data_IF_046487065498
#
_entry.id   IF_046487065498
#
_cell.length_a   1.000
_cell.length_b   1.000
_cell.length_c   1.000
_cell.angle_alpha   90.00
_cell.angle_beta   90.00
_cell.angle_gamma   90.00
#
_symmetry.space_group_name_H-M   'P 1'
#
loop_
_entity.id
_entity.type
_entity.pdbx_description
1 polymer ?
#
# COMPACT_ATOMS: atom_id res chain seq x y z
N UNK A 1 -25.10 -36.20 13.87
CA UNK A 1 -25.41 -35.58 12.80
C UNK A 1 -25.41 -36.49 11.13
N UNK A 2 -26.81 -36.46 11.41
CA UNK A 2 -27.43 -37.49 9.73
C UNK A 2 -26.06 -36.84 8.65
N UNK A 3 -25.10 -37.83 7.13
CA UNK A 3 -24.46 -37.19 6.97
C UNK A 3 -25.40 -37.18 5.76
N UNK A 4 -25.26 -35.77 4.89
CA UNK A 4 -26.41 -35.39 4.33
C UNK A 4 -26.35 -36.63 2.67
N UNK A 5 -27.41 -37.15 1.91
CA UNK A 5 -27.32 -37.75 1.17
C UNK A 5 -26.19 -38.00 -0.05
N UNK A 6 -26.54 -36.77 -0.49
CA UNK A 6 -25.65 -35.65 -1.73
C UNK A 6 -24.53 -36.10 -1.14
N UNK A 7 -23.64 -36.06 -0.21
CA UNK A 7 -22.21 -36.63 0.23
C UNK A 7 -22.08 -38.05 -0.16
N UNK A 8 -22.79 -38.85 0.44
CA UNK A 8 -23.22 -39.82 -0.12
C UNK A 8 -22.95 -40.49 -1.78
N UNK A 9 -24.00 -39.90 -2.36
CA UNK A 9 -23.91 -40.13 -3.04
C UNK A 9 -22.57 -39.53 -4.62
N UNK A 10 -22.64 -38.49 -3.99
CA UNK A 10 -21.09 -38.26 -4.31
C UNK A 10 -19.44 -38.52 -4.33
N UNK A 11 -19.63 -39.68 -3.09
CA UNK A 11 -18.65 -40.42 -2.94
C UNK A 11 -18.25 -41.73 -3.40
N UNK A 12 -19.86 -42.45 -3.79
CA UNK A 12 -20.14 -43.74 -5.20
C UNK A 12 -19.46 -42.95 -6.63
N UNK A 13 -20.43 -42.05 -6.63
CA UNK A 13 -19.74 -41.25 -8.40
C UNK A 13 -18.15 -41.89 -7.88
N UNK A 14 -17.57 -41.17 -7.56
CA UNK A 14 -16.07 -40.98 -7.35
C UNK A 14 -15.53 -42.45 -6.95
N UNK A 15 -16.22 -43.30 -6.35
CA UNK A 15 -15.41 -44.56 -6.25
C UNK A 15 -15.70 -45.57 -7.90
N UNK A 16 -16.72 -45.39 -8.27
CA UNK A 16 -17.21 -45.08 -9.84
C UNK A 16 -15.92 -44.89 -10.46
N UNK A 17 -15.69 -43.37 -10.82
CA UNK A 17 -14.69 -42.82 -11.49
C UNK A 17 -13.02 -43.64 -11.48
N UNK A 18 -12.87 -44.01 -10.00
CA UNK A 18 -11.79 -44.77 -10.01
C UNK A 18 -11.47 -46.21 -10.05
N UNK A 19 -12.96 -46.75 -10.25
CA UNK A 19 -12.85 -48.38 -11.26
C UNK A 19 -12.62 -48.01 -12.92
N UNK A 20 -12.84 -46.84 -13.08
CA UNK A 20 -12.68 -46.59 -15.02
C UNK A 20 -11.10 -46.21 -15.05
N UNK A 21 -10.31 -45.48 -14.16
CA UNK A 21 -8.74 -45.72 -14.30
C UNK A 21 -8.02 -46.34 -13.17
N UNK A 22 -7.48 -47.37 -13.42
CA UNK A 22 -6.62 -48.07 -12.23
C UNK A 22 -5.00 -47.54 -12.77
N UNK A 23 -4.77 -46.48 -11.72
CA UNK A 23 -3.39 -46.16 -11.93
C UNK A 23 -2.74 -47.26 -11.33
N UNK A 24 -1.08 -46.75 -11.59
CA UNK A 24 -0.40 -47.99 -11.26
C UNK A 24 0.01 -47.69 -9.86
N UNK A 25 0.87 -48.66 -9.26
CA UNK A 25 1.34 -48.36 -7.82
C UNK A 25 2.56 -47.17 -7.59
N UNK A 26 3.62 -47.04 -8.90
CA UNK A 26 4.15 -45.59 -9.01
C UNK A 26 3.09 -44.36 -9.37
N UNK A 27 2.11 -44.40 -10.07
CA UNK A 27 1.49 -43.40 -9.96
C UNK A 27 0.25 -42.85 -8.92
N UNK A 28 0.01 -44.03 -8.35
CA UNK A 28 -0.39 -43.54 -6.71
C UNK A 28 0.50 -42.94 -5.84
N UNK A 29 1.53 -43.19 -5.93
CA UNK A 29 2.83 -42.92 -4.78
C UNK A 29 3.37 -41.96 -5.19
N UNK A 30 3.53 -41.43 -6.50
CA UNK A 30 3.56 -40.00 -7.00
C UNK A 30 2.71 -38.71 -6.57
N UNK A 31 1.35 -39.52 -6.52
CA UNK A 31 0.00 -38.30 -5.86
C UNK A 31 0.12 -38.39 -4.64
N UNK A 32 0.23 -39.99 -3.85
CA UNK A 32 0.33 -39.41 -2.74
C UNK A 32 1.89 -38.47 -2.08
N UNK A 33 2.75 -38.99 -2.46
CA UNK A 33 3.76 -37.53 -2.39
C UNK A 33 3.48 -36.68 -2.62
N UNK A 34 3.42 -36.03 -3.49
CA UNK A 34 3.32 -34.59 -4.17
C UNK A 34 1.46 -34.01 -3.03
N UNK A 35 0.81 -35.07 -2.82
CA UNK A 35 -0.40 -34.53 -1.44
C UNK A 35 0.32 -34.18 -0.45
N UNK A 36 1.72 -35.33 0.18
CA UNK A 36 1.99 -35.37 1.75
C UNK A 36 2.72 -33.79 1.55
N UNK A 37 3.68 -33.73 0.59
CA UNK A 37 5.01 -32.53 0.52
C UNK A 37 3.95 -31.70 0.20
N UNK A 38 3.08 -31.45 -0.17
CA UNK A 38 2.44 -29.64 -0.81
C UNK A 38 1.52 -29.23 0.95
N UNK A 39 1.65 -30.18 1.93
CA UNK A 39 1.23 -29.81 2.93
C UNK A 39 2.02 -29.38 3.75
N UNK A 40 3.63 -30.00 3.40
CA UNK A 40 4.51 -29.60 4.44
C UNK A 40 5.40 -27.94 4.05
N UNK A 41 5.31 -28.53 2.35
CA UNK A 41 6.01 -26.77 1.73
C UNK A 41 4.59 -25.71 2.22
N UNK A 42 5.29 -24.23 2.73
CA UNK A 42 4.46 -23.23 3.16
C UNK A 42 4.18 -22.33 1.98
N UNK A 43 5.62 -22.10 1.74
CA UNK A 43 5.73 -20.87 0.24
C UNK A 43 5.14 -21.52 -0.88
N UNK A 44 5.02 -20.48 -1.98
CA UNK A 44 4.30 -20.51 -3.22
C UNK A 44 5.76 -21.32 -4.01
N UNK A 45 7.09 -20.56 -3.80
CA UNK A 45 8.25 -21.25 -4.28
C UNK A 45 8.27 -22.74 -4.46
N UNK A 46 8.36 -23.10 -3.02
CA UNK A 46 8.70 -24.61 -2.59
C UNK A 46 7.93 -25.39 -3.63
N UNK A 47 6.31 -25.18 -3.47
CA UNK A 47 5.30 -25.89 -3.87
C UNK A 47 5.57 -25.53 -5.77
N UNK A 48 5.93 -24.52 -5.85
CA UNK A 48 6.33 -24.81 -7.33
C UNK A 48 7.28 -26.11 -8.29
N UNK A 49 8.51 -25.96 -7.47
CA UNK A 49 9.32 -26.76 -7.43
C UNK A 49 9.03 -28.21 -6.95
N UNK A 50 7.89 -28.10 -5.99
CA UNK A 50 7.57 -29.79 -5.68
C UNK A 50 6.49 -29.98 -7.34
N UNK A 51 5.93 -29.38 -8.06
CA UNK A 51 4.97 -29.61 -8.96
C UNK A 51 6.21 -29.97 -10.35
N UNK A 52 6.84 -29.56 -10.51
CA UNK A 52 8.20 -29.96 -11.45
C UNK A 52 9.26 -31.16 -11.05
N UNK A 53 9.06 -31.35 -9.78
CA UNK A 53 9.90 -32.36 -8.99
C UNK A 53 9.39 -33.76 -9.01
N UNK A 54 8.04 -33.99 -9.02
CA UNK A 54 7.23 -34.99 -9.11
C UNK A 54 7.45 -35.53 -10.27
N UNK A 55 7.17 -34.90 -11.38
CA UNK A 55 6.88 -36.09 -12.57
C UNK A 55 9.06 -36.65 -12.71
N UNK A 56 9.88 -35.57 -12.70
CA UNK A 56 11.03 -35.83 -12.50
C UNK A 56 11.35 -37.30 -11.53
N UNK A 57 11.21 -37.05 -10.37
CA UNK A 57 12.12 -38.18 -9.63
C UNK A 57 10.83 -39.76 -9.88
N UNK A 58 9.63 -39.56 -10.42
CA UNK A 58 8.90 -40.73 -10.45
C UNK A 58 8.85 -41.47 -11.49
N UNK A 59 8.96 -40.52 -13.27
CA UNK A 59 8.88 -40.89 -14.31
C UNK A 59 9.86 -40.46 -14.82
N UNK A 60 10.73 -40.15 -14.39
CA UNK A 60 12.20 -39.35 -15.13
C UNK A 60 11.73 -38.38 -16.50
N UNK A 61 11.07 -38.12 -16.39
CA UNK A 61 10.12 -36.50 -17.15
C UNK A 61 10.75 -35.28 -16.83
N UNK A 62 10.85 -34.65 -17.63
CA UNK A 62 10.96 -32.86 -17.54
C UNK A 62 9.98 -32.07 -17.35
N UNK A 63 10.16 -31.38 -16.29
CA UNK A 63 8.57 -29.92 -16.43
C UNK A 63 9.18 -29.07 -16.54
N UNK A 64 8.02 -27.98 -16.81
CA UNK A 64 7.78 -26.65 -16.61
C UNK A 64 6.67 -26.19 -16.31
N UNK A 65 7.03 -25.45 -14.97
CA UNK A 65 5.34 -24.74 -14.85
C UNK A 65 5.15 -23.71 -15.37
N UNK A 66 4.44 -23.09 -15.70
CA UNK A 66 3.99 -21.28 -16.38
C UNK A 66 2.80 -21.18 -15.50
N UNK A 67 2.69 -20.04 -14.61
CA UNK A 67 1.69 -19.21 -14.03
C UNK A 67 0.93 -18.11 -15.37
N UNK A 68 -0.16 -17.65 -14.62
CA UNK A 68 -0.58 -16.10 -15.23
C UNK A 68 -0.25 -15.45 -14.48
N UNK A 69 0.59 -14.50 -15.18
CA UNK A 69 0.98 -13.39 -14.37
C UNK A 69 -0.27 -11.84 -14.52
N UNK A 70 -0.53 -11.91 -13.01
CA UNK A 70 -1.51 -10.82 -12.85
C UNK A 70 -1.43 -9.40 -13.50
N UNK A 71 -0.36 -9.14 -13.90
CA UNK A 71 0.05 -7.83 -14.32
C UNK A 71 0.34 -7.75 -15.79
N UNK A 72 0.69 -8.61 -16.21
CA UNK A 72 0.94 -8.72 -17.76
C UNK A 72 -0.01 -9.53 -18.92
N UNK A 73 -1.15 -10.30 -17.75
CA UNK A 73 -2.17 -11.25 -18.04
C UNK A 73 -1.54 -12.15 -19.38
N UNK A 74 -0.30 -12.53 -18.58
CA UNK A 74 0.55 -13.60 -19.98
C UNK A 74 0.86 -14.69 -18.80
N UNK A 75 1.17 -15.71 -19.64
CA UNK A 75 1.99 -16.83 -19.09
C UNK A 75 3.58 -16.88 -18.68
N UNK A 76 4.10 -16.91 -17.46
CA UNK A 76 5.55 -16.97 -17.10
C UNK A 76 5.82 -18.14 -16.56
N UNK A 77 7.16 -18.30 -16.83
CA UNK A 77 7.94 -19.41 -16.49
C UNK A 77 8.35 -19.40 -14.69
N UNK A 78 7.77 -20.48 -13.63
CA UNK A 78 7.88 -19.71 -12.65
C UNK A 78 8.30 -21.06 -12.01
N UNK A 79 8.72 -22.14 -12.40
CA UNK A 79 9.56 -23.31 -12.20
C UNK A 79 9.90 -24.55 -13.53
N UNK A 80 11.02 -24.88 -13.46
CA UNK A 80 11.45 -26.05 -14.14
C UNK A 80 12.49 -26.56 -13.72
N UNK A 81 12.50 -28.02 -14.26
CA UNK A 81 13.81 -29.48 -13.83
C UNK A 81 14.99 -28.69 -14.28
N UNK A 82 15.42 -28.49 -15.35
CA UNK A 82 16.74 -28.02 -16.27
C UNK A 82 17.46 -27.00 -16.23
N UNK A 83 16.05 -25.92 -15.67
CA UNK A 83 16.94 -24.66 -16.29
C UNK A 83 17.22 -23.62 -14.39
N UNK A 84 18.26 -23.34 -14.60
CA UNK A 84 18.78 -22.44 -13.70
C UNK A 84 17.73 -20.88 -13.51
N UNK A 85 18.26 -20.43 -11.92
CA UNK A 85 17.22 -19.39 -11.43
C UNK A 85 17.09 -18.40 -12.76
N UNK A 86 17.89 -17.79 -14.04
CA UNK A 86 18.11 -17.14 -14.57
C UNK A 86 17.10 -17.35 -15.87
N UNK A 87 16.20 -18.62 -15.52
CA UNK A 87 15.28 -18.94 -16.89
C UNK A 87 13.95 -18.54 -16.06
N UNK A 88 13.53 -17.82 -14.92
CA UNK A 88 12.09 -17.40 -14.70
C UNK A 88 11.83 -16.24 -15.06
N UNK A 89 10.50 -16.02 -15.02
CA UNK A 89 9.57 -15.10 -15.58
C UNK A 89 9.67 -15.15 -17.06
N UNK A 90 10.50 -15.99 -17.31
CA UNK A 90 10.19 -15.97 -19.22
C UNK A 90 8.80 -16.14 -19.78
N UNK A 91 8.69 -15.61 -21.15
CA UNK A 91 7.29 -16.30 -21.71
C UNK A 91 7.36 -17.86 -22.06
N UNK A 92 6.51 -18.14 -22.53
CA UNK A 92 6.56 -19.78 -23.14
C UNK A 92 6.91 -20.11 -24.11
N UNK A 93 7.71 -20.90 -24.43
CA UNK A 93 7.89 -21.29 -26.18
C UNK A 93 6.65 -20.97 -27.15
N UNK A 94 6.79 -20.77 -28.57
CA UNK A 94 5.63 -20.22 -29.23
C UNK A 94 4.69 -22.04 -29.36
N UNK A 95 4.93 -22.62 -28.89
CA UNK A 95 4.22 -24.21 -29.28
C UNK A 95 3.26 -24.35 -27.99
N UNK A 96 3.54 -23.75 -27.31
CA UNK A 96 2.99 -23.89 -25.92
C UNK A 96 2.13 -22.72 -25.91
N UNK A 97 0.82 -22.90 -25.43
CA UNK A 97 -0.19 -21.74 -25.63
C UNK A 97 -1.47 -22.28 -24.66
N UNK A 98 -2.48 -20.89 -23.70
CA UNK A 98 -2.95 -21.22 -23.17
C UNK A 98 -4.52 -22.18 -24.21
N UNK A 99 -4.57 -22.97 -22.90
CA UNK A 99 -5.66 -24.19 -23.69
C UNK A 99 -6.83 -24.85 -22.24
N UNK A 100 -7.78 -25.23 -22.67
CA UNK A 100 -8.64 -25.86 -22.07
C UNK A 100 -8.31 -26.95 -21.76
N UNK A 101 -7.81 -27.67 -23.07
CA UNK A 101 -8.16 -29.17 -22.76
C UNK A 101 -6.14 -29.70 -23.12
N UNK A 102 -5.99 -30.72 -22.63
CA UNK A 102 -4.42 -31.52 -22.74
C UNK A 102 -3.93 -31.46 -24.35
N UNK A 103 -3.09 -31.04 -24.33
CA UNK A 103 -2.25 -30.85 -25.97
C UNK A 103 -1.04 -31.58 -26.24
N UNK A 104 -0.53 -32.11 -27.01
CA UNK A 104 0.72 -32.63 -27.45
C UNK A 104 1.35 -31.46 -28.40
N UNK A 105 2.62 -30.88 -27.90
CA UNK A 105 3.02 -29.76 -28.75
C UNK A 105 4.26 -30.93 -29.97
N UNK A 106 4.94 -30.24 -30.98
CA UNK A 106 5.78 -30.59 -31.88
C UNK A 106 6.73 -31.28 -30.87
N UNK A 107 7.49 -31.12 -29.65
CA UNK A 107 8.36 -30.69 -29.42
C UNK A 107 8.49 -32.09 -28.57
N UNK A 108 7.57 -33.37 -28.47
CA UNK A 108 7.24 -34.41 -27.80
C UNK A 108 6.93 -34.08 -26.37
N UNK A 109 6.15 -32.65 -25.84
CA UNK A 109 5.99 -31.89 -24.54
C UNK A 109 4.27 -32.30 -24.72
N UNK A 110 3.50 -32.64 -23.79
CA UNK A 110 2.30 -32.84 -23.53
C UNK A 110 1.96 -31.73 -22.09
N UNK A 111 0.71 -30.76 -22.54
CA UNK A 111 0.62 -29.74 -21.67
C UNK A 111 -0.51 -29.28 -21.33
N UNK A 112 -0.76 -29.06 -20.18
CA UNK A 112 -1.83 -29.34 -19.11
C UNK A 112 -2.16 -27.95 -19.08
N UNK A 113 -3.59 -27.68 -18.42
CA UNK A 113 -3.98 -26.80 -18.13
C UNK A 113 -4.14 -27.22 -16.51
N UNK A 114 -3.86 -26.10 -15.50
CA UNK A 114 -3.72 -26.10 -14.24
C UNK A 114 -5.20 -25.18 -13.61
N UNK A 115 -6.52 -25.59 -13.00
CA UNK A 115 -7.42 -24.89 -13.14
C UNK A 115 -7.83 -24.75 -11.89
N UNK A 116 -8.18 -23.57 -11.59
CA UNK A 116 -8.70 -22.83 -10.46
C UNK A 116 -10.01 -23.83 -10.28
N UNK A 117 -10.82 -23.28 -9.07
CA UNK A 117 -11.65 -23.47 -8.57
C UNK A 117 -12.63 -22.61 -9.31
N UNK A 118 -13.84 -22.75 -10.08
CA UNK A 118 -14.96 -21.60 -10.39
C UNK A 118 -15.29 -20.83 -9.46
N UNK A 119 -16.36 -21.08 -8.60
CA UNK A 119 -16.82 -20.82 -7.41
C UNK A 119 -16.17 -19.58 -6.54
N UNK A 120 -14.78 -19.39 -6.78
CA UNK A 120 -13.85 -18.75 -6.01
C UNK A 120 -12.62 -17.80 -6.99
N UNK A 121 -12.66 -18.00 -8.08
CA UNK A 121 -12.24 -17.30 -9.20
C UNK A 121 -11.74 -15.78 -8.63
N UNK A 122 -13.34 -15.43 -8.72
CA UNK A 122 -13.25 -13.62 -7.98
C UNK A 122 -12.38 -13.12 -7.23
N UNK A 123 -12.06 -14.57 -6.21
CA UNK A 123 -11.36 -14.54 -4.80
C UNK A 123 -10.22 -14.48 -4.83
N UNK A 124 -9.43 -14.41 -6.02
CA UNK A 124 -7.80 -14.55 -6.58
C UNK A 124 -7.13 -13.24 -5.90
N UNK A 125 -6.21 -13.19 -5.92
CA UNK A 125 -5.78 -11.88 -5.58
C UNK A 125 -5.50 -11.23 -7.00
N UNK A 126 -5.41 -11.73 -8.03
CA UNK A 126 -5.84 -10.61 -9.33
C UNK A 126 -6.73 -11.53 -10.37
N UNK A 127 -7.40 -10.57 -11.12
CA UNK A 127 -7.92 -11.22 -12.36
C UNK A 127 -7.53 -12.50 -12.76
N UNK A 128 -8.73 -13.01 -13.44
CA UNK A 128 -8.48 -14.50 -14.72
C UNK A 128 -9.62 -14.34 -15.70
N UNK A 129 -9.64 -14.14 -16.65
CA UNK A 129 -11.04 -14.29 -17.89
C UNK A 129 -11.27 -15.61 -17.63
N UNK A 130 -10.48 -16.47 -16.82
CA UNK A 130 -11.04 -18.25 -17.24
C UNK A 130 -10.30 -19.03 -16.13
N UNK A 131 -11.06 -20.00 -15.62
CA UNK A 131 -10.56 -20.72 -14.24
C UNK A 131 -9.11 -21.11 -14.70
N UNK A 132 -8.25 -21.52 -15.70
CA UNK A 132 -7.10 -21.31 -15.61
C UNK A 132 -6.12 -20.69 -15.12
N UNK A 133 -5.34 -21.24 -13.73
CA UNK A 133 -4.37 -20.39 -13.46
C UNK A 133 -2.72 -20.12 -13.63
N UNK A 134 -2.50 -21.53 -14.85
CA UNK A 134 -1.15 -21.93 -15.49
C UNK A 134 -0.91 -22.84 -16.26
N UNK A 135 -0.49 -22.77 -16.72
CA UNK A 135 0.10 -24.73 -17.26
C UNK A 135 1.25 -25.30 -16.77
N UNK A 136 0.88 -26.83 -16.53
CA UNK A 136 2.21 -27.84 -16.58
C UNK A 136 2.03 -28.24 -18.42
N UNK A 137 3.76 -28.23 -18.28
CA UNK A 137 4.40 -28.93 -19.35
C UNK A 137 5.36 -30.42 -18.56
N UNK A 138 5.50 -31.50 -19.50
CA UNK A 138 5.76 -32.55 -18.88
C UNK A 138 6.62 -32.97 -20.84
N UNK A 139 7.64 -33.36 -20.29
CA UNK A 139 8.85 -34.26 -21.59
C UNK A 139 9.90 -34.96 -21.44
N UNK A 140 10.16 -35.99 -22.23
CA UNK A 140 9.54 -35.86 -23.29
C UNK A 140 8.70 -36.76 -23.37
N UNK A 141 7.37 -36.85 -23.96
CA UNK A 141 6.39 -37.69 -24.04
C UNK A 141 6.56 -38.48 -25.47
N UNK A 142 7.49 -39.46 -25.14
CA UNK A 142 7.39 -40.48 -26.77
C UNK A 142 6.49 -41.14 -27.07
N UNK A 143 5.67 -41.75 -26.13
CA UNK A 143 4.26 -42.83 -26.47
C UNK A 143 2.79 -41.86 -25.94
N UNK A 144 2.12 -41.55 -26.86
CA UNK A 144 1.02 -40.62 -26.43
C UNK A 144 0.16 -41.84 -26.31
N UNK A 145 -0.13 -42.08 -25.01
CA UNK A 145 -1.18 -42.88 -24.37
C UNK A 145 -2.18 -41.96 -23.75
N UNK A 146 -3.57 -42.73 -23.52
CA UNK A 146 -5.10 -41.99 -23.27
C UNK A 146 -4.50 -41.88 -21.50
N UNK A 147 -3.92 -43.28 -20.83
CA UNK A 147 -3.45 -44.04 -19.67
C UNK A 147 -2.69 -42.53 -18.82
N UNK A 148 -1.45 -42.35 -19.71
CA UNK A 148 -0.55 -41.22 -19.33
C UNK A 148 -1.53 -39.80 -18.92
N UNK A 149 -1.88 -39.29 -19.79
CA UNK A 149 -2.56 -37.81 -20.19
C UNK A 149 -3.65 -37.99 -19.25
N UNK A 150 -4.17 -39.03 -18.62
CA UNK A 150 -5.65 -38.66 -17.44
C UNK A 150 -4.66 -39.25 -16.19
N UNK A 151 -3.45 -39.83 -16.18
CA UNK A 151 -2.67 -39.38 -15.07
C UNK A 151 -1.99 -37.72 -14.73
N UNK A 152 -1.53 -37.21 -15.83
CA UNK A 152 -1.09 -35.80 -15.69
C UNK A 152 -1.97 -35.15 -15.86
N UNK A 153 -3.43 -35.25 -16.42
CA UNK A 153 -4.57 -34.26 -16.19
C UNK A 153 -4.70 -34.23 -14.76
N UNK A 154 -5.39 -35.27 -14.53
CA UNK A 154 -5.83 -35.66 -12.31
C UNK A 154 -4.65 -35.09 -11.74
N UNK A 155 -3.31 -34.68 -11.86
CA UNK A 155 -2.15 -34.66 -11.27
C UNK A 155 -2.28 -32.77 -11.71
N UNK A 156 -2.10 -32.39 -12.54
CA UNK A 156 -2.69 -30.91 -13.24
C UNK A 156 -3.76 -30.22 -12.67
N UNK A 157 -4.55 -31.02 -12.31
CA UNK A 157 -5.98 -30.64 -11.20
C UNK A 157 -5.59 -30.68 -9.93
N UNK A 158 -4.92 -31.24 -9.15
CA UNK A 158 -4.51 -31.16 -7.67
C UNK A 158 -3.47 -29.92 -7.54
N UNK A 159 -2.35 -30.15 -8.38
CA UNK A 159 -1.97 -28.57 -8.56
C UNK A 159 -2.78 -27.63 -8.30
N UNK A 160 -3.82 -26.89 -9.26
CA UNK A 160 -4.69 -26.01 -9.31
C UNK A 160 -5.49 -25.72 -8.02
N UNK A 161 -5.78 -26.84 -7.46
CA UNK A 161 -6.75 -26.86 -6.45
C UNK A 161 -5.49 -26.53 -5.30
N UNK A 162 -4.74 -27.47 -5.04
CA UNK A 162 -3.30 -26.57 -4.46
C UNK A 162 -2.86 -25.07 -4.37
N UNK A 163 -2.48 -24.63 -5.46
CA UNK A 163 -2.69 -23.86 -5.86
C UNK A 163 -3.35 -22.42 -5.69
N UNK A 164 -4.55 -22.62 -5.87
CA UNK A 164 -5.76 -21.94 -5.44
C UNK A 164 -6.00 -21.77 -4.45
N UNK A 165 -5.81 -22.57 -3.16
CA UNK A 165 -5.96 -22.53 -2.41
C UNK A 165 -4.57 -21.29 -1.71
N UNK A 166 -3.41 -21.42 -1.75
CA UNK A 166 -2.05 -20.84 -1.33
C UNK A 166 -2.71 -19.30 -1.76
N UNK A 167 -2.79 -19.21 -2.76
CA UNK A 167 -3.50 -18.09 -3.53
C UNK A 167 -4.11 -17.33 -2.17
N UNK A 168 -4.85 -18.14 -2.22
CA UNK A 168 -6.28 -17.66 -1.01
C UNK A 168 -6.03 -17.11 0.08
N UNK A 169 -5.22 -18.08 0.62
CA UNK A 169 -4.39 -17.72 2.51
C UNK A 169 -3.03 -16.70 2.45
N UNK A 170 -2.81 -16.69 0.83
CA UNK A 170 -1.78 -15.49 1.26
C UNK A 170 -2.31 -14.43 1.07
N UNK A 171 -3.23 -14.07 0.04
CA UNK A 171 -4.33 -12.85 0.23
C UNK A 171 -5.02 -12.60 1.74
N UNK A 172 -5.53 -13.55 2.39
CA UNK A 172 -5.91 -14.02 3.40
C UNK A 172 -5.04 -12.90 4.28
N UNK A 173 -3.96 -13.51 4.41
CA UNK A 173 -2.77 -12.94 5.50
C UNK A 173 -2.11 -11.77 5.27
N UNK A 174 -2.23 -11.04 3.91
CA UNK A 174 -2.19 -9.95 3.43
C UNK A 174 -3.24 -8.52 4.15
N UNK A 175 -4.33 -9.04 4.25
CA UNK A 175 -5.96 -8.69 4.85
C UNK A 175 -5.54 -9.00 5.96
N UNK A 176 -5.26 -9.45 6.86
CA UNK A 176 -4.73 -9.64 8.21
C UNK A 176 -3.70 -8.63 8.48
N UNK A 177 -2.72 -8.65 7.89
CA UNK A 177 -1.90 -7.13 7.88
C UNK A 177 -2.02 -5.74 7.62
N UNK A 178 -2.82 -5.94 6.58
CA UNK A 178 -3.82 -4.95 6.74
C UNK A 178 -4.67 -4.45 7.63
N UNK A 179 -5.21 -5.55 8.29
CA UNK A 179 -6.36 -4.96 9.28
C UNK A 179 -5.66 -4.22 10.45
N UNK A 180 -4.32 -5.36 10.74
CA UNK A 180 -3.26 -4.94 11.94
C UNK A 180 -2.98 -3.76 11.57
N UNK A 181 -2.37 -3.02 10.29
CA UNK A 181 -2.03 -1.72 10.59
C UNK A 181 -3.07 -0.96 10.86
N UNK A 182 -3.84 -0.81 9.91
CA UNK A 182 -5.45 -0.47 10.09
C UNK A 182 -5.86 -0.04 11.78
N UNK A 183 -5.47 -1.02 12.30
CA UNK A 183 -6.04 -0.71 13.94
C UNK A 183 -5.00 0.02 14.65
N UNK A 184 -3.70 -0.03 14.14
CA UNK A 184 -2.65 0.43 15.05
C UNK A 184 -2.70 2.28 14.51
N UNK A 185 -3.18 2.47 13.16
CA UNK A 185 -3.20 3.73 12.67
C UNK A 185 -4.38 4.25 13.35
N UNK A 186 -5.53 3.86 13.53
CA UNK A 186 -7.24 3.91 14.27
C UNK A 186 -5.87 4.98 16.10
N UNK A 187 -5.52 3.69 16.22
CA UNK A 187 -5.47 3.78 17.97
C UNK A 187 -4.62 5.26 17.99
N UNK A 188 -3.35 5.28 17.23
CA UNK A 188 -2.55 6.31 17.11
C UNK A 188 -3.28 7.81 16.87
N UNK A 189 -3.54 7.96 15.74
CA UNK A 189 -4.50 9.07 15.37
C UNK A 189 -5.89 9.58 15.29
N UNK A 190 -6.79 8.17 16.03
CA UNK A 190 -7.99 8.63 16.45
C UNK A 190 -7.69 8.91 17.77
N UNK A 191 -7.80 7.52 18.79
CA UNK A 191 -7.62 6.95 19.69
C UNK A 191 -7.04 8.07 20.63
N UNK A 192 -5.84 8.47 20.19
CA UNK A 192 -4.88 9.28 21.42
C UNK A 192 -5.23 10.49 21.48
N UNK A 193 -5.56 10.97 20.16
CA UNK A 193 -6.12 12.31 20.08
C UNK A 193 -7.41 12.49 20.70
N UNK A 194 -8.00 11.77 20.60
CA UNK A 194 -9.44 12.06 21.06
C UNK A 194 -9.17 12.18 22.81
N UNK A 195 -8.45 12.03 23.00
CA UNK A 195 -7.80 11.64 24.64
C UNK A 195 -7.73 13.00 24.67
N UNK A 196 -6.99 13.75 24.19
CA UNK A 196 -6.19 15.29 24.13
C UNK A 196 -8.03 16.23 23.90
N UNK A 197 -8.48 15.66 23.11
CA UNK A 197 -9.68 16.76 22.81
C UNK A 197 -10.55 16.79 23.94
N UNK A 198 -10.55 15.45 25.01
CA UNK A 198 -11.53 15.71 26.39
C UNK A 198 -10.60 16.93 27.19
N UNK A 199 -9.27 17.04 27.13
CA UNK A 199 -9.16 17.65 27.88
C UNK A 199 -9.32 19.30 27.87
N UNK A 200 -9.13 19.81 26.16
CA UNK A 200 -9.50 20.87 25.73
C UNK A 200 -11.03 21.53 26.02
N UNK A 201 -11.89 20.36 25.72
CA UNK A 201 -13.45 20.20 26.44
C UNK A 201 -13.76 20.69 27.98
N UNK A 202 -12.61 19.72 28.72
CA UNK A 202 -12.49 20.07 30.45
C UNK A 202 -12.00 21.62 30.37
N UNK A 203 -11.25 22.24 29.89
CA UNK A 203 -10.32 23.07 29.80
C UNK A 203 -10.83 24.64 29.23
N UNK A 204 -11.93 24.42 28.15
CA UNK A 204 -13.13 25.03 28.05
C UNK A 204 -14.08 25.44 28.83
N UNK A 205 -14.69 24.37 29.55
CA UNK A 205 -15.90 24.30 30.33
C UNK A 205 -15.34 24.94 31.88
N UNK A 206 -13.96 24.90 32.27
CA UNK A 206 -13.49 25.84 33.14
C UNK A 206 -13.70 27.23 32.76
N UNK A 207 -13.08 27.70 31.71
CA UNK A 207 -13.04 29.32 31.03
C UNK A 207 -14.68 29.75 31.54
N UNK A 208 -15.42 28.78 30.78
CA UNK A 208 -16.69 29.17 30.91
C UNK A 208 -17.48 29.23 32.17
N UNK A 209 -16.91 28.59 33.28
CA UNK A 209 -17.45 28.57 34.58
C UNK A 209 -17.00 29.70 35.13
N UNK A 210 -15.41 30.28 34.66
CA UNK A 210 -14.92 30.88 35.04
C UNK A 210 -15.10 32.71 34.45
N UNK A 211 -16.02 32.59 33.45
CA UNK A 211 -16.76 33.47 32.90
C UNK A 211 -17.89 33.90 33.82
N UNK A 212 -18.56 32.89 33.98
CA UNK A 212 -19.98 32.95 34.69
C UNK A 212 -19.55 33.52 36.64
N UNK A 213 -18.75 33.16 37.06
CA UNK A 213 -17.84 34.02 38.13
C UNK A 213 -18.00 35.69 38.34
N UNK A 214 -17.43 35.86 36.90
CA UNK A 214 -16.79 37.26 36.87
C UNK A 214 -17.90 37.36 36.77
N UNK A 215 -19.02 37.56 35.84
CA UNK A 215 -20.25 37.86 35.39
C UNK A 215 -21.19 38.37 36.98
N UNK A 216 -21.13 37.18 37.60
CA UNK A 216 -21.92 37.12 38.76
C UNK A 216 -21.44 38.37 39.60
N UNK A 217 -20.08 38.21 39.85
CA UNK A 217 -19.22 39.51 40.87
C UNK A 217 -19.46 40.58 40.05
N UNK A 218 -19.39 41.18 39.11
CA UNK A 218 -20.01 41.99 38.42
C UNK A 218 -21.56 42.58 38.51
N UNK A 219 -22.19 42.00 38.53
CA UNK A 219 -23.69 41.75 38.31
C UNK A 219 -24.05 42.16 40.03
N UNK A 220 -23.59 41.78 40.94
CA UNK A 220 -23.37 42.05 42.24
C UNK A 220 -23.03 43.23 42.85
N UNK A 221 -21.94 43.64 41.99
CA UNK A 221 -21.28 45.14 42.64
C UNK A 221 -22.15 46.36 42.36
N UNK A 222 -22.94 45.80 40.97
CA UNK A 222 -23.75 46.84 40.06
C UNK A 222 -24.97 47.20 40.96
N UNK A 223 -25.47 46.28 41.45
CA UNK A 223 -26.70 45.83 41.91
C UNK A 223 -26.89 46.68 43.68
N UNK A 224 -25.38 46.57 44.26
CA UNK A 224 -25.42 47.21 45.89
C UNK A 224 -24.64 48.49 45.45
N UNK A 225 -24.41 49.35 44.17
CA UNK A 225 -23.78 50.30 44.01
C UNK A 225 -22.56 50.83 44.42
N UNK A 226 -21.84 49.50 44.83
CA UNK A 226 -20.71 49.45 45.73
C UNK A 226 -18.66 49.37 45.06
N UNK A 227 -19.40 49.63 43.40
CA UNK A 227 -18.51 49.25 42.35
C UNK A 227 -17.62 50.64 42.65
N UNK A 228 -15.98 50.20 42.88
CA UNK A 228 -15.24 51.26 42.39
C UNK A 228 -14.73 51.48 40.95
N UNK A 229 -13.87 52.20 40.75
CA UNK A 229 -13.61 51.86 39.27
C UNK A 229 -12.52 50.96 38.99
N UNK A 230 -11.76 50.66 40.31
CA UNK A 230 -10.63 49.81 40.73
C UNK A 230 -11.00 48.11 40.18
N UNK A 231 -12.05 47.89 41.39
CA UNK A 231 -12.64 46.69 41.14
C UNK A 231 -13.28 46.12 39.50
N UNK A 232 -14.13 47.31 39.02
CA UNK A 232 -14.29 46.94 37.53
C UNK A 232 -13.55 46.94 36.68
N UNK A 233 -11.91 47.22 36.54
CA UNK A 233 -11.13 47.19 35.69
C UNK A 233 -10.31 46.02 36.07
N UNK A 234 -10.34 45.43 37.44
CA UNK A 234 -9.68 44.25 37.46
C UNK A 234 -10.62 42.92 36.82
N UNK A 235 -11.90 43.04 36.97
CA UNK A 235 -13.11 42.41 36.61
C UNK A 235 -13.24 42.17 34.53
N UNK A 236 -12.62 43.51 34.51
CA UNK A 236 -12.47 43.85 32.96
C UNK A 236 -11.02 42.71 32.92
N UNK A 237 -10.32 42.65 33.24
CA UNK A 237 -8.90 42.61 32.82
C UNK A 237 -9.02 41.29 33.23
N UNK A 238 -9.55 39.90 34.19
CA UNK A 238 -9.50 38.62 34.42
C UNK A 238 -10.80 38.53 33.21
N UNK A 239 -11.96 39.20 32.51
CA UNK A 239 -12.59 38.66 31.67
C UNK A 239 -12.01 39.26 30.67
N UNK A 240 -11.12 40.14 29.69
CA UNK A 240 -10.29 39.75 28.86
C UNK A 240 -9.29 38.15 28.72
N UNK A 241 -8.89 38.49 29.97
CA UNK A 241 -7.89 36.92 30.00
C UNK A 241 -8.54 35.64 29.78
N UNK A 242 -10.31 35.61 30.18
CA UNK A 242 -10.63 34.37 30.62
C UNK A 242 -10.85 34.03 28.62
N UNK A 243 -11.87 35.72 27.96
CA UNK A 243 -11.95 35.34 26.70
C UNK A 243 -10.40 34.71 25.34
N UNK A 244 -9.79 35.46 26.42
CA UNK A 244 -8.01 35.10 25.39
C UNK A 244 -8.03 33.40 25.71
N UNK A 245 -8.39 33.09 26.78
CA UNK A 245 -8.39 31.62 27.02
C UNK A 245 -9.42 30.39 26.63
N UNK A 246 -10.54 31.62 26.19
CA UNK A 246 -11.92 30.86 25.38
C UNK A 246 -11.23 30.27 24.09
N UNK A 247 -10.52 31.83 23.27
CA UNK A 247 -10.15 31.69 21.90
C UNK A 247 -9.09 31.05 21.69
N UNK A 248 -8.19 30.69 22.54
CA UNK A 248 -7.12 29.41 22.43
C UNK A 248 -7.60 28.41 22.45
N UNK A 249 -8.50 27.57 23.32
CA UNK A 249 -8.59 26.34 23.47
C UNK A 249 -9.88 26.22 22.09
N UNK A 250 -10.94 27.25 21.81
CA UNK A 250 -11.64 26.93 20.42
C UNK A 250 -10.35 26.75 19.15
N UNK A 251 -9.49 27.81 19.19
CA UNK A 251 -8.53 26.99 18.04
C UNK A 251 -8.33 25.87 18.11
N UNK A 252 -7.92 25.19 19.59
CA UNK A 252 -7.09 23.79 19.77
C UNK A 252 -8.29 23.03 19.00
N UNK A 253 -9.53 23.34 19.26
CA UNK A 253 -10.62 22.08 19.04
C UNK A 253 -11.08 21.93 17.86
N UNK A 254 -10.73 22.90 16.92
CA UNK A 254 -11.16 22.87 15.21
C UNK A 254 -9.39 22.73 14.37
N UNK A 255 -8.67 23.17 15.51
CA UNK A 255 -7.33 22.42 14.37
C UNK A 255 -7.52 20.66 14.72
N UNK A 256 -7.65 20.21 15.77
CA UNK A 256 -8.03 19.03 16.07
C UNK A 256 -9.15 18.34 15.17
N UNK A 257 -9.74 18.69 14.87
CA UNK A 257 -11.31 18.34 14.45
C UNK A 257 -10.69 18.39 13.11
N UNK A 258 -10.33 19.40 12.48
CA UNK A 258 -9.24 19.23 11.00
C UNK A 258 -8.52 18.07 10.63
N UNK A 259 -7.79 17.88 11.90
CA UNK A 259 -6.46 16.89 11.79
C UNK A 259 -7.19 15.50 11.27
N UNK A 260 -8.70 15.28 12.46
CA UNK A 260 -9.53 14.16 12.53
C UNK A 260 -10.37 13.42 11.49
N UNK A 261 -10.70 14.38 10.75
CA UNK A 261 -11.62 14.84 9.63
C UNK A 261 -10.67 14.20 8.72
N UNK A 262 -9.88 14.74 8.38
CA UNK A 262 -8.80 14.40 7.24
C UNK A 262 -8.29 13.01 7.62
N UNK A 263 -7.73 12.78 8.29
CA UNK A 263 -7.37 11.52 8.72
C UNK A 263 -8.11 10.22 8.55
N UNK A 264 -9.71 10.42 9.36
CA UNK A 264 -10.51 9.25 8.72
C UNK A 264 -10.96 9.08 7.49
N UNK A 265 -10.81 10.48 6.42
CA UNK A 265 -11.16 10.85 4.99
C UNK A 265 -10.22 9.59 4.50
N UNK A 266 -8.97 9.98 4.48
CA UNK A 266 -7.84 9.15 4.08
C UNK A 266 -8.23 7.42 4.51
N UNK A 267 -8.55 7.37 5.83
CA UNK A 267 -8.18 5.58 5.95
C UNK A 267 -9.60 5.34 5.38
N UNK A 268 -10.75 5.84 5.01
CA UNK A 268 -11.79 5.48 3.76
C UNK A 268 -11.36 5.23 2.74
N UNK A 269 -10.17 6.31 2.61
CA UNK A 269 -9.32 5.72 1.12
C UNK A 269 -8.62 4.75 0.77
N UNK A 270 -7.48 4.62 2.19
CA UNK A 270 -6.88 3.65 2.07
C UNK A 270 -7.65 2.10 2.25
N UNK A 271 -8.74 2.24 2.77
CA UNK A 271 -9.51 0.87 2.40
C UNK A 271 -10.05 -0.02 1.51
N UNK A 272 -10.54 1.75 0.39
CA UNK A 272 -11.10 1.11 -1.08
C UNK A 272 -9.94 0.79 -1.51
N UNK A 273 -8.49 1.60 -2.08
CA UNK A 273 -7.70 1.56 -2.44
C UNK A 273 -7.00 -0.20 -2.56
N UNK A 274 -7.07 -0.65 -1.15
CA UNK A 274 -6.14 -2.24 -1.23
C UNK A 274 -7.46 -3.21 -1.91
N UNK A 275 -8.73 -2.47 -1.81
CA UNK A 275 -9.34 -3.19 -2.80
C UNK A 275 -9.36 -3.50 -3.88
N UNK A 276 -8.77 -2.57 -4.22
CA UNK A 276 -8.66 -2.15 -6.47
C UNK A 276 -10.22 -1.23 -6.34
N UNK A 277 -10.79 -0.43 -5.65
CA UNK A 277 -11.88 0.03 -5.80
C UNK A 277 -12.11 1.39 -5.74
N UNK A 278 -10.70 1.76 -5.80
CA UNK A 278 -10.55 3.07 -5.79
C UNK A 278 -11.05 4.53 -6.95
N UNK A 279 -11.96 5.19 -7.37
CA UNK A 279 -11.82 5.94 -8.65
C UNK A 279 -11.47 6.99 -7.75
N UNK A 280 -10.62 7.81 -8.74
CA UNK A 280 -9.68 8.84 -8.26
C UNK A 280 -11.27 10.29 -8.68
N UNK A 281 -11.48 11.26 -7.70
CA UNK A 281 -12.20 11.99 -7.50
C UNK A 281 -11.26 13.27 -8.14
N UNK A 282 -11.15 13.20 -9.52
CA UNK A 282 -10.14 14.53 -9.97
C UNK A 282 -11.14 15.85 -9.87
N UNK A 283 -10.15 16.99 -10.21
CA UNK A 283 -10.61 18.05 -9.99
C UNK A 283 -10.03 18.81 -10.43
N UNK A 284 -9.53 19.98 -11.58
CA UNK A 284 -8.82 21.26 -11.31
C UNK A 284 -8.45 21.93 -10.27
N UNK A 285 -7.26 22.02 -9.79
CA UNK A 285 -6.63 22.90 -8.82
C UNK A 285 -5.35 23.36 -8.89
N UNK A 286 -5.03 24.54 -7.88
CA UNK A 286 -3.71 25.21 -7.85
C UNK A 286 -2.79 24.62 -7.10
N UNK A 287 -1.89 23.86 -7.39
CA UNK A 287 -1.28 22.85 -6.21
C UNK A 287 -0.57 23.65 -5.25
N UNK A 288 -0.16 24.73 -5.72
CA UNK A 288 0.43 25.84 -4.43
C UNK A 288 -0.53 26.02 -3.47
N UNK A 289 -1.69 26.67 -4.05
CA UNK A 289 -2.83 27.32 -3.09
C UNK A 289 -4.05 26.04 -2.57
N UNK A 290 -4.24 25.15 -3.46
CA UNK A 290 -5.49 24.43 -2.48
C UNK A 290 -4.36 22.91 -1.83
N UNK A 291 -3.31 22.79 -1.74
CA UNK A 291 -2.68 21.91 -1.73
C UNK A 291 -1.34 21.72 -0.63
N UNK A 292 -0.04 22.74 -1.40
CA UNK A 292 1.14 22.80 -0.49
C UNK A 292 1.16 23.84 0.82
N UNK A 293 0.24 24.88 0.61
CA UNK A 293 -0.01 25.84 1.48
C UNK A 293 -0.39 25.25 2.65
N UNK A 294 -1.74 24.38 2.51
CA UNK A 294 -2.43 24.29 3.73
C UNK A 294 -1.78 23.27 4.10
N UNK A 295 -0.58 22.51 3.66
CA UNK A 295 -0.28 20.82 4.32
C UNK A 295 1.09 21.66 5.37
N UNK A 296 1.79 22.83 4.81
CA UNK A 296 3.02 22.82 5.15
C UNK A 296 2.58 24.00 6.30
N UNK A 297 1.14 24.83 6.63
CA UNK A 297 0.59 25.20 8.01
C UNK A 297 0.48 24.68 8.70
N UNK A 298 0.34 23.08 8.66
CA UNK A 298 -0.20 22.17 9.59
C UNK A 298 1.35 21.91 10.21
N UNK A 299 2.04 22.17 9.58
CA UNK A 299 3.82 21.45 10.07
C UNK A 299 4.76 22.90 10.67
N UNK A 300 4.25 24.08 10.42
CA UNK A 300 5.24 25.36 10.33
C UNK A 300 5.39 25.04 11.91
N UNK A 301 4.52 25.48 12.78
CA UNK A 301 4.88 25.57 13.98
C UNK A 301 5.77 24.61 14.85
N UNK A 302 5.95 23.05 14.14
CA UNK A 302 6.77 21.75 14.29
C UNK A 302 8.49 21.85 14.03
N UNK A 303 8.07 22.90 12.91
CA UNK A 303 9.34 22.86 11.71
C UNK A 303 9.88 23.80 12.66
N UNK A 304 9.42 25.15 13.34
CA UNK A 304 10.18 26.13 14.00
C UNK A 304 10.33 25.55 15.43
N UNK A 305 9.84 24.51 16.22
CA UNK A 305 10.21 23.91 17.48
C UNK A 305 11.36 23.22 17.01
N UNK A 306 11.51 22.71 15.64
CA UNK A 306 12.74 21.64 15.85
C UNK A 306 13.81 22.72 15.06
N UNK A 307 14.10 24.18 14.91
CA UNK A 307 14.86 24.85 14.36
C UNK A 307 15.07 24.45 12.95
N UNK A 308 13.67 24.17 12.36
CA UNK A 308 13.69 23.78 11.04
C UNK A 308 13.41 25.24 10.10
N UNK A 309 14.16 25.39 9.04
CA UNK A 309 14.13 27.07 8.41
C UNK A 309 13.04 26.06 7.42
N UNK A 310 12.39 27.20 6.62
CA UNK A 310 12.03 26.98 5.23
C UNK A 310 12.36 27.83 4.56
N UNK A 311 12.49 27.59 3.23
CA UNK A 311 12.88 27.78 2.20
C UNK A 311 12.17 27.82 0.84
N UNK A 312 11.37 28.95 0.80
CA UNK A 312 10.34 29.23 -0.56
C UNK A 312 10.92 29.81 -1.61
N UNK A 313 12.39 30.05 -1.83
CA UNK A 313 12.60 30.91 -3.23
C UNK A 313 11.99 30.25 -3.89
N UNK A 314 11.77 28.90 -4.57
CA UNK A 314 11.81 27.99 -5.47
C UNK A 314 10.45 27.41 -6.13
N UNK A 315 10.00 27.88 -4.63
CA UNK A 315 8.18 27.51 -4.87
C UNK A 315 7.34 28.66 -5.72
N UNK A 316 7.82 29.55 -6.23
CA UNK A 316 7.19 30.13 -6.99
C UNK A 316 7.76 29.98 -8.84
N UNK A 317 8.62 29.17 -9.06
CA UNK A 317 8.95 29.31 -10.40
C UNK A 317 8.64 27.72 -10.86
N UNK A 318 8.24 27.75 -12.27
CA UNK A 318 7.98 28.88 -12.88
C UNK A 318 6.76 29.82 -12.28
N UNK A 319 6.79 31.35 -12.35
CA UNK A 319 5.74 32.18 -12.06
C UNK A 319 4.10 31.67 -12.42
N UNK A 320 4.11 30.85 -13.11
CA UNK A 320 2.29 30.61 -13.95
C UNK A 320 2.25 29.71 -13.12
N UNK A 321 0.75 29.99 -13.10
CA UNK A 321 -0.35 29.00 -12.18
C UNK A 321 -0.15 27.76 -12.74
N UNK A 322 -0.46 26.36 -13.01
CA UNK A 322 -0.05 25.15 -12.92
C UNK A 322 -1.34 24.84 -12.45
N UNK A 323 -2.23 24.73 -13.15
CA UNK A 323 -3.31 23.65 -12.74
C UNK A 323 -3.26 22.34 -12.95
N UNK A 324 -3.51 21.71 -12.57
CA UNK A 324 -3.43 20.15 -12.18
C UNK A 324 -4.69 19.62 -12.16
N UNK A 325 -5.18 18.05 -12.72
CA UNK A 325 -6.64 17.47 -12.65
C UNK A 325 -5.87 16.31 -11.85
N UNK A 326 -6.32 16.70 -10.46
CA UNK A 326 -5.88 15.57 -9.37
C UNK A 326 -7.32 15.33 -8.19
N UNK A 327 -7.16 14.16 -7.54
CA UNK A 327 -7.73 13.27 -6.23
C UNK A 327 -6.94 14.50 -5.61
N UNK A 328 -7.75 16.45 -4.89
CA UNK A 328 -6.45 17.07 -3.96
C UNK A 328 -6.44 16.49 -2.72
N UNK A 329 -7.99 15.38 -2.27
CA UNK A 329 -6.89 15.15 -0.82
C UNK A 329 -5.91 14.13 -0.71
N UNK A 330 -5.82 12.83 -2.20
CA UNK A 330 -4.78 11.90 -1.92
C UNK A 330 -3.34 12.67 -2.26
N UNK A 331 -3.25 13.70 -3.18
CA UNK A 331 -1.86 14.62 -3.22
C UNK A 331 -1.42 15.61 -2.06
N UNK A 332 -3.10 15.87 -1.56
CA UNK A 332 -2.35 16.11 0.31
C UNK A 332 -2.01 15.93 0.84
N UNK A 333 -2.05 13.97 1.34
CA UNK A 333 -1.70 13.37 1.96
C UNK A 333 -0.13 13.13 1.86
N UNK A 334 -0.25 13.20 0.31
CA UNK A 334 1.36 12.55 -0.15
C UNK A 334 2.25 13.68 0.23
N UNK A 335 2.14 15.08 0.04
CA UNK A 335 2.49 16.54 0.87
C UNK A 335 2.82 16.03 2.28
N UNK A 336 1.77 15.75 2.55
CA UNK A 336 1.51 15.44 4.28
C UNK A 336 2.90 14.55 4.65
N UNK A 337 2.85 13.65 3.51
CA UNK A 337 3.84 12.21 4.44
C UNK A 337 5.05 12.72 3.85
N UNK A 338 5.51 13.55 2.93
CA UNK A 338 6.90 14.49 2.90
C UNK A 338 7.26 15.35 3.68
N UNK A 339 5.99 16.41 3.90
CA UNK A 339 6.78 17.17 5.56
C UNK A 339 7.02 16.45 6.40
N UNK A 340 6.14 15.41 7.09
CA UNK A 340 6.05 14.53 7.80
C UNK A 340 7.62 13.71 8.38
N UNK A 341 8.12 12.81 6.91
CA UNK A 341 9.34 12.53 6.67
C UNK A 341 10.61 14.06 6.93
N UNK A 342 10.14 14.85 6.26
CA UNK A 342 11.10 16.40 6.36
C UNK A 342 11.09 16.78 7.91
N UNK A 343 10.23 16.62 8.57
CA UNK A 343 9.89 16.68 10.21
C UNK A 343 11.34 15.83 10.96
N UNK A 344 10.98 14.76 10.37
CA UNK A 344 11.72 13.69 11.21
C UNK A 344 13.18 13.65 10.71
N UNK A 345 13.87 13.81 9.91
CA UNK A 345 15.14 13.37 8.98
C UNK A 345 15.92 14.55 8.83
N UNK A 346 15.31 15.59 8.64
CA UNK A 346 15.91 16.87 8.40
C UNK A 346 17.03 16.77 9.70
N UNK A 347 18.66 17.07 9.29
CA UNK A 347 19.41 17.37 10.26
C UNK A 347 20.34 19.00 9.70
N UNK A 348 20.90 19.08 10.82
CA UNK A 348 21.68 20.73 10.43
C UNK A 348 22.98 20.00 9.46
N UNK A 349 23.43 20.71 8.35
CA UNK A 349 24.76 21.05 7.33
C UNK A 349 25.23 22.01 7.84
N UNK A 350 26.46 21.67 7.37
CA UNK A 350 26.86 23.41 6.91
C UNK A 350 27.52 23.58 5.72
N UNK A 351 27.25 24.52 5.12
CA UNK A 351 27.56 25.23 4.13
C UNK A 351 28.63 25.66 3.44
N UNK A 352 29.12 25.65 2.33
CA UNK A 352 30.25 26.02 2.04
C UNK A 352 31.22 27.32 2.47
N UNK A 353 29.94 28.13 3.06
CA UNK A 353 30.25 29.65 3.75
C UNK A 353 30.90 29.05 4.93
N UNK A 354 30.74 28.12 5.90
CA UNK A 354 30.69 27.74 7.07
C UNK A 354 29.50 27.63 8.00
N UNK A 355 28.51 28.01 7.26
CA UNK A 355 27.44 28.52 8.14
C UNK A 355 26.34 27.21 8.31
N UNK A 356 26.17 27.23 9.41
CA UNK A 356 25.06 26.13 9.76
C UNK A 356 23.92 26.09 9.76
N UNK A 357 23.10 24.86 8.61
CA UNK A 357 21.86 25.24 7.96
C UNK A 357 20.75 24.01 8.81
N UNK A 358 19.84 24.49 8.96
CA UNK A 358 19.02 23.31 9.18
C UNK A 358 17.46 23.35 8.27
N UNK A 359 17.20 23.02 7.22
CA UNK A 359 16.29 23.39 6.50
C UNK A 359 15.56 22.40 5.48
N UNK A 360 14.02 22.92 5.06
CA UNK A 360 13.55 21.89 3.72
C UNK A 360 13.43 23.17 3.06
N UNK A 361 12.94 23.12 1.77
CA UNK A 361 12.91 23.40 0.31
C UNK A 361 11.65 23.00 -0.15
N UNK A 362 10.81 23.70 -1.38
CA UNK A 362 9.66 23.02 -1.99
C UNK A 362 9.54 23.70 -3.29
N UNK A 363 9.09 22.98 -4.30
CA UNK A 363 9.01 23.72 -5.45
C UNK A 363 8.50 22.33 -6.54
N UNK A 364 8.30 23.50 -7.77
CA UNK A 364 8.02 22.69 -8.89
C UNK A 364 8.72 22.93 -10.36
N UNK A 365 8.62 22.04 -11.22
CA UNK A 365 9.16 22.33 -12.58
C UNK A 365 8.19 21.60 -13.59
N UNK A 366 8.24 22.26 -14.24
CA UNK A 366 7.43 21.90 -15.68
C UNK A 366 8.44 20.81 -16.88
N UNK A 367 8.17 20.11 -17.28
CA UNK A 367 9.07 18.68 -17.80
C UNK A 367 8.39 18.28 -19.13
N UNK A 368 8.68 19.26 -20.43
CA UNK A 368 7.88 18.59 -21.91
C UNK A 368 8.27 17.63 -21.80
N UNK A 369 7.11 17.10 -22.81
CA UNK A 369 7.16 15.44 -23.34
C UNK A 369 7.39 14.84 -22.39
N UNK A 370 7.66 15.03 -21.32
CA UNK A 370 7.62 13.45 -20.00
C UNK A 370 7.26 12.08 -20.39
N UNK A 371 5.91 12.54 -20.31
CA UNK A 371 5.20 11.21 -20.71
C UNK A 371 4.73 10.82 -21.98
N UNK A 372 5.24 11.66 -22.89
CA UNK A 372 5.22 11.03 -24.81
C UNK A 372 4.93 12.73 -25.19
N UNK A 373 4.86 12.16 -26.43
CA UNK A 373 5.00 13.73 -27.51
C UNK A 373 3.23 14.17 -26.92
N UNK A 374 3.59 15.97 -26.88
CA UNK A 374 2.39 16.26 -26.29
C UNK A 374 2.01 16.30 -25.46
N UNK A 375 2.44 15.37 -24.29
CA UNK A 375 2.11 14.88 -22.99
C UNK A 375 3.07 15.80 -22.17
N UNK A 376 3.40 16.97 -21.41
CA UNK A 376 3.83 17.22 -20.54
C UNK A 376 3.87 17.04 -19.04
N UNK A 377 4.60 17.01 -17.77
CA UNK A 377 4.89 16.56 -16.97
C UNK A 377 4.86 17.74 -15.66
N UNK A 378 4.28 17.69 -14.76
CA UNK A 378 5.13 18.42 -13.96
C UNK A 378 5.67 17.99 -12.72
N UNK A 379 6.94 18.24 -12.64
CA UNK A 379 7.50 17.64 -11.05
C UNK A 379 7.78 18.25 -10.13
N UNK A 380 6.73 17.74 -8.66
CA UNK A 380 6.62 18.85 -7.78
C UNK A 380 7.60 17.60 -6.71
N UNK A 381 8.16 19.05 -6.11
CA UNK A 381 9.57 18.09 -4.91
C UNK A 381 9.64 18.91 -3.40
N UNK A 382 9.80 18.15 -2.69
CA UNK A 382 10.19 18.50 -1.65
C UNK A 382 11.80 18.11 -0.65
N UNK A 383 12.45 18.73 -0.66
CA UNK A 383 13.91 18.96 -0.18
C UNK A 383 14.02 18.69 1.27
N UNK A 384 14.83 18.17 2.30
CA UNK A 384 15.18 17.83 3.32
C UNK A 384 16.91 18.22 3.61
N UNK A 385 17.46 19.28 4.69
CA UNK A 385 18.71 19.23 4.35
C UNK A 385 19.20 17.75 5.58
N UNK A 386 20.21 17.06 5.15
CA UNK A 386 20.77 16.28 6.29
C UNK A 386 21.33 15.13 5.73
N UNK A 387 21.97 13.88 5.79
CA UNK A 387 22.65 12.45 5.50
C UNK A 387 21.59 12.35 4.26
N UNK A 388 22.33 11.44 3.02
CA UNK A 388 21.89 10.97 2.12
C UNK A 388 21.15 9.43 2.49
N UNK A 389 20.47 9.31 1.96
CA UNK A 389 19.93 7.81 1.95
C UNK A 389 20.61 6.93 1.38
N UNK A 390 21.50 5.70 1.97
CA UNK A 390 22.45 4.62 1.33
C UNK A 390 22.04 4.55 -0.14
N UNK A 391 23.20 4.26 -1.24
CA UNK A 391 23.08 3.93 -2.45
C UNK A 391 21.94 2.52 -2.47
N UNK A 392 22.02 1.35 -1.28
CA UNK A 392 21.32 0.10 -1.71
C UNK A 392 20.07 0.28 -1.01
N UNK A 393 19.84 0.96 -0.52
CA UNK A 393 18.25 1.34 0.01
C UNK A 393 17.49 2.43 -0.89
N UNK A 394 18.00 3.05 -2.02
CA UNK A 394 17.19 3.85 -2.58
C UNK A 394 16.03 3.26 -3.54
N UNK A 395 16.47 1.56 -4.14
CA UNK A 395 15.66 1.25 -5.20
C UNK A 395 14.32 0.71 -4.56
N UNK A 396 14.53 0.74 -2.69
CA UNK A 396 13.39 -0.12 -2.01
C UNK A 396 12.63 1.26 -0.83
N UNK A 397 12.75 2.29 -0.69
CA UNK A 397 12.08 3.24 0.07
C UNK A 397 10.78 3.54 -0.48
N UNK A 398 10.62 3.47 -1.65
CA UNK A 398 8.91 3.26 -1.76
C UNK A 398 8.04 1.77 -1.92
N UNK A 399 8.77 0.90 -1.61
CA UNK A 399 8.03 -0.65 -1.08
C UNK A 399 7.21 -0.09 0.02
N UNK A 400 6.30 -0.92 -0.09
CA UNK A 400 5.46 -1.14 1.05
C UNK A 400 6.32 -1.81 2.41
N UNK A 401 5.99 -1.96 3.42
CA UNK A 401 6.56 -2.45 4.70
C UNK A 401 8.04 -1.77 4.71
N UNK A 402 9.10 -0.89 4.07
CA UNK A 402 10.22 -1.02 4.32
C UNK A 402 10.52 0.36 4.79
N UNK A 403 11.66 -0.09 6.03
CA UNK A 403 12.00 1.09 6.57
C UNK A 403 13.74 0.88 6.45
N UNK A 404 14.09 2.46 6.41
CA UNK A 404 15.80 2.16 6.40
C UNK A 404 16.29 2.08 7.36
N UNK A 405 17.57 1.74 7.77
CA UNK A 405 18.00 1.62 8.85
C UNK A 405 18.06 2.83 10.05
N UNK A 406 18.32 3.70 9.26
CA UNK A 406 18.27 5.15 9.86
C UNK A 406 16.87 5.42 10.48
N UNK A 407 16.29 4.21 10.26
CA UNK A 407 14.49 4.92 10.47
C UNK A 407 14.26 4.13 12.14
N UNK A 408 15.40 2.93 12.19
CA UNK A 408 14.34 2.18 13.46
C UNK A 408 14.58 2.43 14.83
N UNK A 409 15.16 3.60 15.01
CA UNK A 409 14.46 4.19 16.38
C UNK A 409 14.00 5.15 16.42
N UNK A 410 13.01 5.77 15.17
CA UNK A 410 12.06 6.90 15.27
C UNK A 410 11.07 6.36 14.36
N UNK A 411 9.92 7.01 15.35
CA UNK A 411 8.02 6.60 15.29
C UNK A 411 7.53 6.90 13.87
N UNK A 412 7.21 5.40 13.24
CA UNK A 412 6.47 5.59 12.08
C UNK A 412 6.30 4.13 11.51
N UNK A 413 4.92 4.01 10.80
CA UNK A 413 4.65 2.60 10.08
C UNK A 413 5.25 1.94 9.22
N UNK A 414 6.08 3.22 8.21
CA UNK A 414 6.96 2.60 7.02
C UNK A 414 5.93 2.44 5.92
N UNK A 415 4.54 2.73 5.90
CA UNK A 415 4.18 2.95 5.05
C UNK A 415 3.57 4.19 4.04
N UNK A 416 4.56 5.48 4.72
CA UNK A 416 4.12 6.74 4.02
C UNK A 416 4.42 6.90 2.32
N UNK A 417 5.84 5.99 2.32
CA UNK A 417 6.13 6.29 1.32
C UNK A 417 5.65 5.51 0.18
N UNK A 418 5.43 4.28 0.51
CA UNK A 418 4.63 3.26 0.16
C UNK A 418 3.20 3.56 -0.45
N UNK A 419 2.44 4.63 0.30
CA UNK A 419 1.09 5.19 -0.16
C UNK A 419 1.64 6.22 -0.86
N UNK A 420 2.69 7.20 -1.27
CA UNK A 420 3.00 8.17 -1.95
C UNK A 420 3.21 7.75 -3.22
N UNK A 421 3.76 6.65 -3.55
CA UNK A 421 4.32 5.77 -4.63
C UNK A 421 2.51 5.59 -5.03
N UNK A 422 1.96 4.66 -4.37
CA UNK A 422 0.61 4.23 -4.82
C UNK A 422 -0.66 5.58 -5.42
N UNK A 423 -0.37 6.86 -4.66
CA UNK A 423 -1.17 7.62 -5.04
C UNK A 423 -0.78 8.55 -6.44
N UNK A 424 0.45 8.36 -6.58
CA UNK A 424 1.16 9.07 -7.43
C UNK A 424 0.72 8.04 -8.58
N UNK A 425 1.00 7.17 -9.02
CA UNK A 425 0.65 6.10 -9.85
C UNK A 425 -0.32 5.48 -10.42
N UNK A 426 -1.50 6.17 -9.40
CA UNK A 426 -3.02 6.18 -9.80
C UNK A 426 -3.54 7.06 -10.71
N UNK A 427 -2.53 8.88 -10.47
CA UNK A 427 -2.66 9.88 -11.16
C UNK A 427 -2.09 9.61 -12.70
N UNK A 428 -1.48 8.60 -12.82
CA UNK A 428 -0.20 8.37 -13.94
C UNK A 428 0.70 8.67 -14.15
N UNK A 429 1.26 9.43 -12.65
CA UNK A 429 2.62 10.28 -12.45
C UNK A 429 3.75 9.06 -11.88
N UNK A 430 4.71 9.45 -11.79
CA UNK A 430 6.00 8.44 -11.44
C UNK A 430 6.83 8.98 -10.02
N UNK A 431 7.35 8.52 -9.19
CA UNK A 431 7.70 8.93 -8.12
C UNK A 431 9.29 8.60 -7.80
N UNK A 432 9.97 9.97 -7.16
CA UNK A 432 11.26 9.42 -6.81
C UNK A 432 12.47 10.07 -6.02
N UNK A 433 13.46 10.13 -5.79
CA UNK A 433 14.44 10.62 -4.76
C UNK A 433 15.60 10.56 -5.91
N UNK A 434 16.08 12.02 -5.18
CA UNK A 434 16.96 12.33 -6.02
C UNK A 434 18.19 13.08 -4.47
N UNK A 435 19.25 12.00 -4.24
CA UNK A 435 20.71 13.24 -3.43
C UNK A 435 20.98 14.33 -3.81
N UNK A 436 21.03 15.24 -3.21
CA UNK A 436 21.11 16.74 -3.38
C UNK A 436 22.90 17.03 -2.64
N UNK A 437 23.63 17.73 -3.32
CA UNK A 437 24.56 18.60 -2.23
C UNK A 437 24.79 18.45 -0.78
N UNK A 438 23.53 18.98 -0.79
CA UNK A 438 23.42 19.33 1.07
C UNK A 438 21.86 18.23 1.45
N UNK A 439 21.73 17.30 1.05
CA UNK A 439 20.60 17.12 1.44
C UNK A 439 19.67 15.69 0.75
N UNK A 440 18.13 15.53 0.89
CA UNK A 440 17.57 14.83 0.00
C UNK A 440 16.19 15.24 -0.27
N UNK A 441 15.78 14.81 -1.71
CA UNK A 441 15.16 15.58 -2.77
C UNK A 441 13.85 14.40 -2.77
N UNK A 442 13.30 14.47 -2.02
CA UNK A 442 11.94 13.62 -2.67
C UNK A 442 10.55 14.48 -3.72
N UNK A 443 10.33 13.83 -4.69
CA UNK A 443 9.45 14.31 -5.90
C UNK A 443 8.87 13.17 -6.25
N UNK A 444 7.72 13.64 -7.07
CA UNK A 444 6.54 12.91 -8.37
C UNK A 444 6.69 14.15 -8.97
N UNK A 445 6.23 12.88 -10.45
CA UNK A 445 5.60 13.69 -11.76
C UNK A 445 4.51 13.38 -11.98
N UNK A 446 3.42 14.37 -12.36
CA UNK A 446 2.50 14.27 -12.55
C UNK A 446 2.06 14.94 -13.97
N UNK A 447 0.81 14.43 -15.24
CA UNK A 447 0.68 14.57 -16.27
C UNK A 447 0.08 15.62 -16.40
N UNK A 448 -0.09 16.66 -17.48
CA UNK A 448 -0.49 17.63 -17.97
C UNK A 448 -1.45 17.69 -18.79
#
# INVERSE_FOLDING_TARGET
MAIEKYILERIEDKKNDYQSYRFTERENDALKTFFDLAQEFGSINDFCSLCVAVPKSFFDLEARLYLVDPKLNSLALVAATQEGGNALHLPPPEDVKPTESPYYTSRESLVLPIRGKKLLIDKLPFHVDSDILGLLEVYPVRERNRHGELFFEKYANRIGFRMHNKFLVEKNLEHLRFIRSLVADIEHNVIVPNMVYKLFLKRLRAQVMKNKEIEGTVSSQLSKGEGDAESLRRALNDLTDVNLGLSQELENIERHYKNMSLFIETLFRKSHFDQGRLTLRTKPCNMLRDVVQPQLERYLEQFKREGISIDDRMSRIPEEEIINVVDVGLIAQVYANFFSNALKYTQEIVSETGERKKYIAYGHQLLKEHFGADRDGVKYNVFSSGPHIPPEERGDIFKEDYRGKNSLNKPGSGHGLAFVRNAVEMHGGEVGYEPTKYGNNFYFILPI
#
